data_IF_347610112826
#
_entry.id   IF_347610112826
#
_cell.length_a   1.000
_cell.length_b   1.000
_cell.length_c   1.000
_cell.angle_alpha   90.00
_cell.angle_beta   90.00
_cell.angle_gamma   90.00
#
_symmetry.space_group_name_H-M   'P 1'
#
loop_
_entity.id
_entity.type
_entity.pdbx_description
1 polymer ?
#
# COMPACT_ATOMS: atom_id res chain seq x y z
N UNK A 1 1.40 7.82 -11.80
CA UNK A 1 2.29 8.14 -10.74
C UNK A 1 3.47 8.29 -10.74
N UNK A 2 4.47 8.89 -10.56
CA UNK A 2 5.81 9.17 -11.50
C UNK A 2 6.79 8.50 -10.12
N UNK A 3 7.82 7.88 -10.76
CA UNK A 3 8.92 7.06 -10.11
C UNK A 3 9.96 8.06 -8.88
N UNK A 4 9.81 7.52 -8.21
CA UNK A 4 10.63 8.20 -7.17
C UNK A 4 11.84 7.47 -6.88
N UNK A 5 13.15 8.10 -6.51
CA UNK A 5 14.59 7.58 -6.45
C UNK A 5 14.97 7.59 -4.78
N UNK A 6 15.44 6.29 -4.79
CA UNK A 6 15.79 6.27 -3.21
C UNK A 6 16.94 7.28 -3.22
N UNK A 7 17.10 7.97 -1.96
CA UNK A 7 17.90 8.69 -1.65
C UNK A 7 18.85 7.85 -0.76
N UNK A 8 19.97 7.69 -0.92
CA UNK A 8 20.94 6.76 -0.41
C UNK A 8 21.11 7.86 1.20
N UNK A 9 20.84 8.92 1.61
CA UNK A 9 21.05 8.93 3.08
C UNK A 9 20.12 8.43 4.05
N UNK A 10 18.44 8.31 3.44
CA UNK A 10 17.49 7.70 4.42
C UNK A 10 17.73 6.39 3.68
N UNK A 11 17.23 5.23 4.43
CA UNK A 11 17.03 4.12 4.65
C UNK A 11 15.52 3.74 3.82
N UNK A 12 15.36 3.71 2.72
CA UNK A 12 14.19 3.69 2.09
C UNK A 12 13.79 2.38 1.45
N UNK A 13 12.91 1.28 2.34
CA UNK A 13 12.32 0.43 1.35
C UNK A 13 12.43 0.69 -0.34
N UNK A 14 13.13 -0.50 -1.01
CA UNK A 14 13.22 -0.02 -2.54
C UNK A 14 13.17 -1.23 -3.16
N UNK A 15 13.08 -1.10 -4.60
CA UNK A 15 13.36 -2.09 -5.66
C UNK A 15 14.51 -1.80 -6.50
N UNK A 16 15.54 -2.73 -6.72
CA UNK A 16 16.67 -2.57 -7.43
C UNK A 16 16.02 -2.90 -9.05
N UNK A 17 16.96 -1.66 -9.53
CA UNK A 17 16.93 -1.91 -11.28
C UNK A 17 18.24 -1.60 -11.96
N UNK A 18 18.48 -2.66 -12.59
CA UNK A 18 19.73 -1.74 -13.73
C UNK A 18 19.23 -1.32 -15.12
N UNK A 19 19.64 0.00 -15.15
CA UNK A 19 19.38 0.53 -16.89
C UNK A 19 20.61 0.20 -17.43
N UNK A 20 19.96 -0.19 -18.37
CA UNK A 20 21.13 -0.98 -19.74
C UNK A 20 20.73 0.01 -21.31
N UNK A 21 20.04 1.35 -20.94
CA UNK A 21 19.90 2.33 -21.78
C UNK A 21 21.07 3.51 -22.03
N UNK A 22 22.06 3.36 -20.87
CA UNK A 22 23.37 4.14 -21.41
C UNK A 22 24.81 3.29 -22.31
N UNK A 23 25.38 4.11 -22.86
CA UNK A 23 26.32 3.34 -23.66
C UNK A 23 27.44 3.06 -22.79
N UNK A 24 27.33 3.22 -21.81
CA UNK A 24 28.21 2.79 -20.88
C UNK A 24 28.86 1.69 -20.72
N UNK A 25 29.65 0.89 -20.38
CA UNK A 25 30.44 -0.52 -20.13
C UNK A 25 29.60 -1.28 -18.74
N UNK A 26 29.23 -0.24 -18.23
CA UNK A 26 28.56 -0.98 -16.91
C UNK A 26 27.17 -0.74 -16.66
N UNK A 27 25.91 -1.34 -16.61
CA UNK A 27 24.69 -0.59 -16.15
C UNK A 27 24.72 0.20 -14.88
N UNK A 28 23.70 0.77 -14.70
CA UNK A 28 23.41 1.53 -13.50
C UNK A 28 22.92 0.80 -12.86
N UNK A 29 23.22 0.72 -11.26
CA UNK A 29 21.90 0.81 -10.21
C UNK A 29 20.84 1.81 -10.21
N UNK A 30 19.37 1.27 -9.96
CA UNK A 30 18.27 2.68 -9.76
C UNK A 30 17.25 1.47 -9.04
N UNK A 31 17.59 2.24 -7.59
CA UNK A 31 16.73 2.40 -6.51
C UNK A 31 15.54 2.77 -6.55
N UNK A 32 14.44 2.63 -6.53
CA UNK A 32 13.24 3.10 -6.77
C UNK A 32 12.36 2.93 -5.52
N UNK A 33 12.10 3.96 -4.57
CA UNK A 33 11.36 3.75 -3.45
C UNK A 33 9.50 3.24 -3.63
N UNK A 34 9.76 1.88 -2.35
CA UNK A 34 8.59 1.34 -2.53
C UNK A 34 7.51 2.26 -1.70
N UNK A 35 6.36 2.70 -1.94
CA UNK A 35 5.31 3.34 -1.56
C UNK A 35 4.17 3.52 -1.73
N UNK A 36 3.37 3.83 -0.67
CA UNK A 36 1.68 3.68 -1.43
C UNK A 36 1.44 5.02 -2.09
N UNK A 37 0.33 4.96 -3.12
CA UNK A 37 -0.51 5.51 -3.90
C UNK A 37 -1.20 6.32 -2.68
N UNK A 38 -1.32 7.81 -2.17
CA UNK A 38 -1.82 8.43 -1.02
C UNK A 38 -2.12 9.47 -2.17
N UNK A 39 -2.58 10.15 -3.02
CA UNK A 39 -3.48 11.31 -2.96
C UNK A 39 -4.68 12.06 -2.24
N UNK A 40 -3.98 13.17 -1.45
CA UNK A 40 -5.16 14.06 -1.17
C UNK A 40 -6.22 14.67 -1.96
N UNK A 41 -7.87 14.14 -1.53
CA UNK A 41 -8.89 14.34 -1.86
C UNK A 41 -9.03 15.88 -2.63
N UNK A 42 -8.39 16.79 -1.84
CA UNK A 42 -8.18 18.64 -2.31
C UNK A 42 -7.40 19.09 -1.86
N UNK A 43 -6.27 18.57 -3.15
CA UNK A 43 -4.71 19.02 -3.00
C UNK A 43 -4.18 20.90 -2.42
N UNK A 44 -5.39 21.68 -2.40
CA UNK A 44 -5.27 23.04 -2.62
C UNK A 44 -5.28 23.42 -0.94
N UNK A 45 -6.46 22.31 -0.48
CA UNK A 45 -6.01 22.51 0.84
C UNK A 45 -5.10 21.83 1.39
N UNK A 46 -4.64 20.93 0.85
CA UNK A 46 -3.24 19.83 1.66
C UNK A 46 -1.98 20.90 1.33
N UNK A 47 -1.69 21.69 0.49
CA UNK A 47 -1.09 22.61 0.40
C UNK A 47 -0.77 24.23 1.15
N UNK A 48 -2.17 24.47 1.52
CA UNK A 48 -2.57 25.15 3.27
C UNK A 48 -2.19 24.72 4.12
N UNK A 49 -1.66 23.50 4.36
CA UNK A 49 -1.28 22.84 5.42
C UNK A 49 -2.75 22.17 6.33
N UNK A 50 -3.72 22.10 5.45
CA UNK A 50 -5.09 21.60 6.23
C UNK A 50 -5.27 19.99 6.10
N UNK A 51 -6.04 19.26 7.25
CA UNK A 51 -5.97 18.09 7.48
C UNK A 51 -6.91 17.63 6.07
N UNK A 52 -6.99 16.45 5.09
CA UNK A 52 -7.49 16.21 4.40
C UNK A 52 -7.62 15.02 4.00
N UNK A 53 -8.43 14.45 3.64
CA UNK A 53 -9.03 12.66 3.40
C UNK A 53 -8.23 12.67 1.76
N UNK A 54 -7.66 11.15 1.83
CA UNK A 54 -7.36 10.68 0.80
C UNK A 54 -8.30 10.65 0.04
N UNK A 55 -8.35 10.46 -1.55
CA UNK A 55 -9.33 10.28 -2.36
C UNK A 55 -9.85 8.47 -2.57
N UNK A 56 -8.38 7.78 -2.07
CA UNK A 56 -8.62 6.02 -1.55
C UNK A 56 -7.46 6.26 -0.65
N UNK A 57 -8.40 5.69 0.56
CA UNK A 57 -7.39 5.44 1.70
C UNK A 57 -6.92 3.87 1.53
N UNK A 58 -6.12 3.61 2.44
CA UNK A 58 -5.04 1.96 2.40
C UNK A 58 -6.07 1.36 3.00
N UNK A 59 -6.73 0.22 2.61
CA UNK A 59 -7.41 -0.75 3.03
C UNK A 59 -6.78 -2.08 3.00
N UNK A 60 -6.51 -2.60 4.61
CA UNK A 60 -6.59 -3.65 4.94
C UNK A 60 -7.81 -4.43 5.14
N UNK A 61 -7.63 -5.74 4.47
CA UNK A 61 -8.95 -6.57 5.05
C UNK A 61 -8.38 -7.68 5.81
N UNK A 62 -9.47 -7.82 7.26
CA UNK A 62 -9.00 -9.08 7.83
C UNK A 62 -9.76 -10.56 7.01
N UNK A 63 -8.99 -11.46 7.08
CA UNK A 63 -9.59 -12.67 6.83
C UNK A 63 -10.39 -13.39 7.75
N UNK A 64 -11.49 -13.70 7.24
CA UNK A 64 -11.97 -14.67 7.91
C UNK A 64 -11.98 -15.50 9.18
N UNK A 65 -10.80 -16.29 8.96
CA UNK A 65 -9.91 -17.58 9.57
C UNK A 65 -9.79 -16.20 11.32
N UNK A 66 -9.67 -15.37 10.97
CA UNK A 66 -9.37 -14.17 11.87
C UNK A 66 -10.43 -14.12 12.99
N UNK A 67 -9.92 -15.17 14.36
CA UNK A 67 -11.35 -15.15 15.56
C UNK A 67 -11.75 -13.98 15.93
N UNK A 68 -12.72 -13.22 16.03
CA UNK A 68 -13.69 -12.55 16.54
C UNK A 68 -12.66 -11.55 17.62
N UNK A 69 -13.01 -12.88 18.65
CA UNK A 69 -11.90 -11.89 19.62
C UNK A 69 -10.96 -10.73 19.32
N UNK A 70 -10.13 -11.05 18.54
CA UNK A 70 -8.97 -10.12 18.14
C UNK A 70 -8.82 -9.17 16.98
N UNK A 71 -10.37 -9.76 16.12
CA UNK A 71 -10.45 -8.77 15.06
C UNK A 71 -10.41 -7.24 15.61
N UNK A 72 -11.15 -6.70 16.71
CA UNK A 72 -10.91 -5.38 17.24
C UNK A 72 -9.31 -4.92 17.73
N UNK A 73 -8.70 -6.19 17.70
CA UNK A 73 -6.90 -5.55 18.23
C UNK A 73 -6.17 -5.06 17.27
N UNK A 74 -6.83 -6.08 15.83
CA UNK A 74 -6.22 -6.36 14.64
C UNK A 74 -6.69 -4.55 13.81
N UNK A 75 -7.75 -4.15 13.95
CA UNK A 75 -8.12 -3.15 13.20
C UNK A 75 -7.45 -1.85 14.03
N UNK A 76 -7.78 -2.08 15.42
CA UNK A 76 -7.02 -0.95 16.26
C UNK A 76 -5.33 -0.61 15.79
N UNK A 77 -4.98 -1.47 15.58
CA UNK A 77 -3.45 -1.68 15.40
C UNK A 77 -2.71 -1.21 13.58
N UNK A 78 -4.04 -1.27 12.94
CA UNK A 78 -3.93 -0.80 11.79
C UNK A 78 -3.84 0.40 11.82
N UNK A 79 -4.94 1.00 12.94
CA UNK A 79 -5.80 2.19 12.61
C UNK A 79 -4.90 3.53 13.16
N UNK A 80 -4.20 2.60 14.48
CA UNK A 80 -3.36 3.41 15.10
C UNK A 80 -2.29 4.38 13.95
N UNK A 81 -1.96 4.11 12.92
CA UNK A 81 -0.92 4.66 12.03
C UNK A 81 -1.56 6.09 11.69
N UNK A 82 -2.86 5.83 11.38
CA UNK A 82 -3.42 7.11 11.10
C UNK A 82 -2.94 8.65 11.59
N UNK A 83 -2.24 8.12 13.24
CA UNK A 83 -1.94 9.47 13.78
C UNK A 83 -0.01 9.63 12.73
N UNK A 84 0.33 9.02 12.15
CA UNK A 84 1.50 9.33 11.81
C UNK A 84 1.39 9.88 10.53
N UNK A 85 -0.53 9.66 9.66
CA UNK A 85 -0.51 9.89 8.83
C UNK A 85 -1.32 11.62 8.58
N UNK A 86 -1.36 12.07 10.00
CA UNK A 86 -2.25 12.97 10.20
C UNK A 86 -1.24 13.72 10.36
N UNK A 87 0.06 13.70 11.10
CA UNK A 87 1.49 14.34 10.80
C UNK A 87 1.53 14.77 9.44
N UNK A 88 1.70 14.18 8.53
CA UNK A 88 1.54 14.64 7.07
C UNK A 88 0.15 15.28 6.40
N UNK A 89 -0.35 15.71 7.06
CA UNK A 89 -1.46 16.60 6.76
C UNK A 89 -2.48 15.75 5.65
N UNK A 90 -3.31 14.23 6.03
CA UNK A 90 -3.57 13.39 5.92
C UNK A 90 -4.43 12.58 6.71
N UNK A 91 -5.92 13.04 7.21
CA UNK A 91 -6.76 12.36 8.00
C UNK A 91 -7.51 10.62 7.36
N UNK A 92 -7.76 9.89 8.35
CA UNK A 92 -8.25 8.40 7.86
C UNK A 92 -7.28 7.92 6.47
N UNK A 93 -5.98 7.69 6.60
CA UNK A 93 -5.07 7.52 5.53
C UNK A 93 -5.10 6.19 5.30
N UNK A 94 -5.34 5.19 6.60
CA UNK A 94 -5.86 3.85 5.93
C UNK A 94 -6.59 3.72 7.39
N UNK A 95 -7.28 2.37 7.10
CA UNK A 95 -8.22 1.65 7.33
C UNK A 95 -8.31 0.10 7.46
N UNK A 96 -8.91 -0.49 8.26
CA UNK A 96 -9.35 -2.44 8.56
C UNK A 96 -10.24 -2.52 8.81
N UNK A 97 -10.75 -3.28 7.72
CA UNK A 97 -12.49 -3.65 6.88
C UNK A 97 -12.15 -5.51 7.17
N UNK A 98 -13.24 -6.29 7.83
CA UNK A 98 -13.75 -7.45 7.60
C UNK A 98 -13.76 -7.48 6.22
N UNK A 99 -12.88 -8.95 5.55
CA UNK A 99 -13.51 -9.32 4.11
C UNK A 99 -14.77 -9.06 3.95
N UNK A 100 -15.03 -8.69 2.64
CA UNK A 100 -16.53 -9.01 1.97
C UNK A 100 -17.38 -10.43 2.30
N UNK A 101 -18.38 -10.51 1.96
CA UNK A 101 -18.80 -11.95 1.65
C UNK A 101 -19.25 -12.15 0.47
N UNK A 102 -18.78 -12.99 -0.66
CA UNK A 102 -19.31 -13.15 -2.03
C UNK A 102 -20.52 -12.58 -2.64
N UNK A 103 -21.56 -12.50 -1.37
CA UNK A 103 -22.84 -12.08 -1.78
C UNK A 103 -22.68 -9.76 -1.67
N UNK A 104 -21.57 -10.02 -1.11
CA UNK A 104 -21.38 -7.90 -1.44
C UNK A 104 -20.31 -7.83 -2.39
N UNK A 105 -19.62 -8.78 -2.81
CA UNK A 105 -18.47 -8.67 -3.81
C UNK A 105 -17.63 -9.90 -4.14
N UNK A 106 -18.19 -10.29 -5.44
CA UNK A 106 -18.12 -11.33 -6.15
C UNK A 106 -16.68 -11.54 -6.83
N UNK A 107 -16.08 -10.73 -7.10
CA UNK A 107 -14.42 -10.52 -7.45
C UNK A 107 -14.13 -10.52 -6.63
N UNK A 108 -14.16 -10.60 -5.24
CA UNK A 108 -13.39 -10.43 -3.98
C UNK A 108 -12.52 -11.52 -3.87
N UNK A 109 -11.06 -12.08 -3.70
CA UNK A 109 -10.63 -12.86 -3.39
C UNK A 109 -9.34 -12.41 -2.58
N UNK A 110 -9.30 -13.21 -1.45
CA UNK A 110 -8.14 -13.36 -0.90
C UNK A 110 -6.65 -13.56 -0.95
N UNK A 111 -6.52 -14.10 -2.42
CA UNK A 111 -5.40 -14.32 -3.48
C UNK A 111 -5.01 -12.98 -4.51
N UNK A 112 -5.98 -12.82 -4.44
CA UNK A 112 -6.06 -11.14 -5.22
C UNK A 112 -4.92 -9.72 -4.85
N UNK A 113 -3.89 -9.73 -5.80
CA UNK A 113 -3.15 -8.85 -5.48
C UNK A 113 -3.74 -7.04 -5.23
N UNK A 114 -4.59 -7.06 -5.10
CA UNK A 114 -5.66 -5.63 -5.17
C UNK A 114 -5.89 -5.63 -4.11
N UNK A 115 -5.96 -6.67 -3.29
CA UNK A 115 -6.67 -6.69 -1.72
C UNK A 115 -5.44 -6.80 -1.30
N UNK A 116 -5.16 -5.76 0.27
CA UNK A 116 -3.91 -5.87 1.07
C UNK A 116 -4.51 -6.72 2.36
N UNK A 117 -4.34 -7.76 2.79
CA UNK A 117 -5.12 -9.14 3.31
C UNK A 117 -4.21 -8.94 4.68
N UNK A 118 -4.65 -8.93 5.61
CA UNK A 118 -3.98 -9.64 7.45
C UNK A 118 -4.68 -11.53 7.32
N UNK A 119 -3.90 -12.31 7.15
CA UNK A 119 -4.28 -13.86 7.17
C UNK A 119 -4.13 -14.26 8.71
N UNK A 120 -4.86 -14.95 9.53
CA UNK A 120 -4.42 -15.15 10.61
C UNK A 120 -4.29 -16.70 10.39
N UNK A 121 -2.95 -17.40 10.70
CA UNK A 121 -3.01 -18.60 9.71
C UNK A 121 -2.13 -19.23 11.71
N UNK A 122 -2.80 -20.29 12.31
CA UNK A 122 -2.27 -21.15 13.09
C UNK A 122 -0.94 -21.62 13.19
N UNK A 123 -0.03 -21.19 13.70
CA UNK A 123 1.43 -21.96 13.37
C UNK A 123 2.14 -22.49 14.92
N UNK A 124 2.92 -24.11 14.39
CA UNK A 124 3.58 -23.80 15.61
C UNK A 124 4.25 -22.95 16.20
N UNK A 125 4.60 -22.10 15.54
CA UNK A 125 5.80 -20.90 15.70
C UNK A 125 5.64 -19.57 15.93
N UNK A 126 5.14 -19.01 16.84
CA UNK A 126 5.04 -18.20 17.28
C UNK A 126 5.76 -16.70 16.15
N UNK A 127 5.22 -16.27 15.11
CA UNK A 127 5.74 -15.10 14.10
C UNK A 127 4.72 -14.34 13.56
N UNK A 128 5.27 -13.17 12.96
CA UNK A 128 4.05 -12.09 12.04
C UNK A 128 5.38 -11.90 10.98
N UNK A 129 4.38 -12.12 10.06
CA UNK A 129 5.58 -11.77 8.76
C UNK A 129 4.70 -10.33 7.88
N UNK A 130 4.95 -9.69 7.27
CA UNK A 130 4.85 -8.43 6.88
C UNK A 130 5.61 -8.53 4.83
N UNK A 131 4.64 -9.60 4.38
CA UNK A 131 4.65 -9.08 2.06
C UNK A 131 4.42 -8.67 1.83
N UNK A 132 4.91 -7.55 1.38
CA UNK A 132 5.10 -6.41 0.02
C UNK A 132 5.20 -6.78 -1.54
N UNK A 133 4.01 -7.17 -2.04
CA UNK A 133 4.35 -6.96 -3.78
C UNK A 133 4.21 -5.77 -4.02
N UNK A 134 5.12 -5.32 -4.80
CA UNK A 134 5.15 -4.26 -5.63
C UNK A 134 4.90 -4.52 -7.42
N UNK A 135 3.86 -3.90 -7.38
CA UNK A 135 3.64 -4.10 -8.87
C UNK A 135 4.24 -3.05 -9.78
N UNK A 136 5.54 -3.61 -10.76
CA UNK A 136 6.18 -2.73 -11.33
C UNK A 136 5.04 -1.75 -12.56
N UNK A 137 4.89 -0.57 -12.23
CA UNK A 137 4.47 0.56 -13.33
C UNK A 137 5.11 0.33 -14.57
N UNK A 138 5.58 -0.35 -15.30
CA UNK A 138 6.37 -0.84 -16.53
C UNK A 138 4.98 -2.17 -16.98
N UNK A 139 4.24 -2.27 -16.38
CA UNK A 139 3.27 -3.20 -17.30
C UNK A 139 1.55 -2.83 -16.65
N UNK A 140 1.38 -1.67 -16.52
CA UNK A 140 0.43 -1.23 -16.09
C UNK A 140 0.11 -0.05 -17.42
N UNK A 141 -0.39 -0.81 -18.77
CA UNK A 141 -1.02 -0.42 -19.40
C UNK A 141 -2.40 0.15 -18.80
N UNK A 142 -2.13 1.36 -18.98
CA UNK A 142 -3.87 1.44 -18.71
C UNK A 142 -4.58 1.35 -19.93
N UNK A 143 -5.11 0.68 -19.61
CA UNK A 143 -6.66 0.98 -20.94
C UNK A 143 -6.55 2.25 -21.80
N UNK A 144 -6.08 2.13 -22.88
CA UNK A 144 -6.39 3.79 -23.46
C UNK A 144 -7.96 4.11 -23.65
N UNK A 145 -8.70 4.58 -22.97
CA UNK A 145 -10.22 4.94 -23.07
C UNK A 145 -10.41 5.39 -24.91
N UNK A 146 -10.95 4.63 -25.60
CA UNK A 146 -11.27 5.15 -26.99
C UNK A 146 -11.89 6.33 -26.88
N UNK A 147 -11.20 7.47 -27.69
CA UNK A 147 -12.06 8.71 -27.70
C UNK A 147 -13.30 8.20 -28.43
#
# INVERSE_FOLDING_TARGET
MSLRYADDRIGWLNIKKYDYSSQDLKSTEIKIIKRWRLEPSDLNAYMRGELVEPIKPITFYLDKSTPLKWRPYFKLGVEDWNSVFEKAGIKNAIVAKDSPSLEENEDFSLEDIRYSIIHYVASTTRNARGLSIVLSLIHISEPTRPS
#
